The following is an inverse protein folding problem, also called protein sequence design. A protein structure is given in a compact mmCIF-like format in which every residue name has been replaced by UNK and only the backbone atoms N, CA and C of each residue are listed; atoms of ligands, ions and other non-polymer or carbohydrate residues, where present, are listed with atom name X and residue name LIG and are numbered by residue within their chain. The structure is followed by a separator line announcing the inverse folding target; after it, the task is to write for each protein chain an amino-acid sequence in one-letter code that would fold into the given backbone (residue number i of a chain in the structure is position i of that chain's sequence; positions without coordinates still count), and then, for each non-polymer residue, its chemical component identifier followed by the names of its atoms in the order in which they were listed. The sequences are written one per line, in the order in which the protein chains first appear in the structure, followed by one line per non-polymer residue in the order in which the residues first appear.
data_IF_297740322271
#
_entry.id   IF_297740322271
#
_cell.length_a   1.000
_cell.length_b   1.000
_cell.length_c   1.000
_cell.angle_alpha   90.00
_cell.angle_beta   90.00
_cell.angle_gamma   90.00
#
_symmetry.space_group_name_H-M   'P 1'
#
loop_
_entity.id
_entity.type
_entity.pdbx_description
1 polymer ?
#
# COMPACT_ATOMS: atom_id res chain seq x y z
N UNK A 1 4.52 55.36 20.59
CA UNK A 1 5.65 54.74 20.49
C UNK A 1 5.71 53.58 20.20
N UNK A 2 6.24 53.07 18.87
CA UNK A 2 6.30 52.15 17.97
C UNK A 2 6.60 50.59 18.31
N UNK A 3 6.08 49.75 18.37
CA UNK A 3 6.42 48.80 19.10
C UNK A 3 6.97 47.67 17.87
N UNK A 4 8.65 47.43 18.16
CA UNK A 4 9.83 46.91 17.20
C UNK A 4 9.17 45.47 17.12
N UNK A 5 8.38 45.05 16.24
CA UNK A 5 8.32 43.56 15.68
C UNK A 5 9.89 43.78 14.60
N UNK A 6 10.70 42.54 14.58
CA UNK A 6 11.63 41.88 14.05
C UNK A 6 10.89 41.62 12.93
N UNK A 7 11.60 42.86 11.97
CA UNK A 7 11.74 42.20 10.27
C UNK A 7 12.71 41.36 10.03
N UNK A 8 11.66 39.80 10.31
CA UNK A 8 11.85 38.54 9.78
C UNK A 8 11.71 38.45 7.59
N UNK A 9 13.19 38.15 7.52
CA UNK A 9 12.94 38.53 5.66
C UNK A 9 12.33 36.83 5.55
N UNK A 10 11.59 37.11 4.54
CA UNK A 10 10.89 35.62 4.07
C UNK A 10 11.08 34.53 3.67
N UNK A 11 12.81 34.68 4.03
CA UNK A 11 13.31 33.63 3.24
C UNK A 11 13.90 32.43 4.42
N UNK A 12 13.35 32.50 5.27
CA UNK A 12 13.95 32.07 6.82
C UNK A 12 12.53 30.38 6.59
N UNK A 13 11.39 30.32 6.31
CA UNK A 13 10.58 29.60 6.37
C UNK A 13 10.92 28.40 5.53
N UNK A 14 11.83 28.10 4.88
CA UNK A 14 12.07 26.97 3.77
C UNK A 14 12.88 25.86 4.53
N UNK A 15 13.55 26.25 6.33
CA UNK A 15 14.69 25.33 7.22
C UNK A 15 14.05 23.82 8.19
N UNK A 16 12.88 24.08 8.47
CA UNK A 16 12.11 23.05 8.96
C UNK A 16 11.37 22.36 8.45
N UNK A 17 11.19 21.57 7.61
CA UNK A 17 10.79 20.64 7.08
C UNK A 17 11.07 20.08 6.13
N UNK A 18 11.17 18.60 6.20
CA UNK A 18 11.64 17.68 5.53
C UNK A 18 13.28 17.57 5.18
N UNK A 19 13.55 16.20 6.19
CA UNK A 19 15.13 15.90 6.09
C UNK A 19 15.56 15.06 4.35
N UNK A 20 14.36 15.32 3.67
CA UNK A 20 14.84 14.73 2.15
C UNK A 20 15.22 15.28 0.89
N UNK A 21 15.12 16.89 1.54
CA UNK A 21 15.20 17.86 0.43
C UNK A 21 16.66 18.30 -0.41
N UNK A 22 17.62 17.60 0.61
CA UNK A 22 19.25 17.42 0.31
C UNK A 22 19.60 16.85 -0.95
N UNK A 23 18.85 15.66 -0.66
CA UNK A 23 19.97 14.19 -1.69
C UNK A 23 19.00 14.27 -3.06
N UNK A 24 18.95 15.00 -3.68
CA UNK A 24 18.35 15.39 -5.08
C UNK A 24 18.74 16.70 -5.96
N UNK A 25 20.13 16.47 -6.58
CA UNK A 25 20.09 16.72 -7.95
C UNK A 25 21.26 15.59 -8.66
N UNK A 26 21.03 14.24 -7.81
CA UNK A 26 21.86 12.96 -8.81
C UNK A 26 20.77 12.32 -9.61
N UNK A 27 19.74 12.22 -9.38
CA UNK A 27 18.21 11.72 -10.68
C UNK A 27 18.15 12.85 -11.76
N UNK A 28 18.96 12.90 -12.49
CA UNK A 28 18.86 13.04 -13.71
C UNK A 28 18.14 12.01 -14.49
N UNK A 29 17.03 11.91 -15.14
CA UNK A 29 16.78 11.15 -16.02
C UNK A 29 17.17 9.75 -16.06
N UNK A 30 16.51 8.67 -15.08
CA UNK A 30 15.77 7.53 -15.84
C UNK A 30 14.66 6.82 -15.91
N UNK A 31 14.32 8.27 -16.44
CA UNK A 31 12.44 7.62 -17.11
C UNK A 31 12.80 6.50 -18.36
N UNK A 32 13.12 5.25 -18.00
CA UNK A 32 12.89 4.11 -18.29
C UNK A 32 11.66 3.87 -19.24
N UNK A 33 11.69 4.81 -20.43
CA UNK A 33 11.05 4.84 -21.40
C UNK A 33 12.01 4.31 -22.72
N UNK A 34 12.26 2.96 -22.90
CA UNK A 34 12.92 2.56 -24.01
C UNK A 34 12.13 2.45 -25.43
N UNK A 35 12.82 3.08 -26.60
CA UNK A 35 11.82 2.80 -27.48
C UNK A 35 11.61 1.29 -27.95
N UNK A 36 11.29 0.74 -27.42
CA UNK A 36 11.29 -0.81 -27.79
C UNK A 36 10.25 -1.66 -26.68
N UNK A 37 9.52 -0.98 -25.53
CA UNK A 37 8.56 -1.81 -25.10
C UNK A 37 7.18 -2.15 -25.22
N UNK A 38 7.35 -2.57 -26.59
CA UNK A 38 6.40 -3.43 -27.17
C UNK A 38 5.89 -4.91 -26.44
N UNK A 39 4.92 -5.30 -26.03
CA UNK A 39 4.29 -6.45 -25.45
C UNK A 39 4.44 -7.51 -26.70
N UNK A 40 5.30 -8.88 -26.14
CA UNK A 40 5.23 -9.52 -27.27
C UNK A 40 7.23 -9.70 -28.07
N UNK A 41 8.24 -8.76 -27.68
CA UNK A 41 9.35 -9.33 -27.86
C UNK A 41 10.04 -10.09 -27.41
N UNK A 42 10.66 -10.97 -27.82
CA UNK A 42 10.61 -12.38 -27.66
C UNK A 42 12.47 -12.06 -26.38
N UNK A 43 12.65 -13.27 -25.68
CA UNK A 43 13.84 -13.43 -24.63
C UNK A 43 14.73 -11.93 -24.28
N UNK A 44 14.40 -11.68 -23.05
CA UNK A 44 15.52 -10.75 -22.73
C UNK A 44 15.00 -9.25 -21.57
N UNK A 45 13.88 -9.29 -21.47
CA UNK A 45 13.13 -8.29 -20.99
C UNK A 45 12.51 -8.18 -19.30
N UNK A 46 11.95 -9.84 -18.35
CA UNK A 46 11.88 -9.58 -17.56
C UNK A 46 11.14 -11.08 -17.05
N UNK A 47 10.98 -11.56 -18.05
CA UNK A 47 10.35 -12.68 -17.90
C UNK A 47 11.39 -13.96 -18.60
N UNK A 48 11.69 -14.63 -18.09
CA UNK A 48 12.18 -16.34 -18.19
C UNK A 48 11.71 -16.59 -20.02
N UNK A 49 12.84 -16.84 -21.27
CA UNK A 49 12.49 -17.41 -22.37
C UNK A 49 11.14 -18.23 -22.05
N UNK A 50 9.91 -17.44 -22.92
CA UNK A 50 8.71 -17.89 -23.35
C UNK A 50 8.36 -19.61 -23.76
N UNK A 51 9.23 -19.79 -24.20
CA UNK A 51 9.37 -20.93 -25.16
C UNK A 51 9.82 -20.14 -26.64
N UNK A 52 9.94 -21.10 -27.66
CA UNK A 52 10.48 -20.89 -28.82
C UNK A 52 9.16 -19.52 -30.06
N UNK A 53 7.66 -20.08 -29.24
CA UNK A 53 6.70 -18.97 -29.71
C UNK A 53 6.71 -17.49 -29.20
N UNK A 54 7.26 -17.43 -27.60
CA UNK A 54 7.24 -16.08 -27.11
C UNK A 54 8.88 -14.91 -28.22
N UNK A 55 9.73 -16.65 -27.96
CA UNK A 55 10.80 -16.05 -28.08
C UNK A 55 10.98 -15.38 -30.35
N UNK A 56 10.48 -16.35 -31.06
CA UNK A 56 10.20 -16.07 -32.10
C UNK A 56 9.25 -14.17 -32.47
N UNK A 57 9.34 -13.99 -31.42
CA UNK A 57 8.17 -12.20 -31.16
C UNK A 57 7.35 -11.87 -32.17
N UNK A 58 6.60 -12.71 -32.79
CA UNK A 58 5.50 -12.77 -33.76
C UNK A 58 4.24 -12.42 -33.37
N UNK A 59 2.85 -12.27 -34.22
CA UNK A 59 1.24 -11.94 -33.58
C UNK A 59 0.96 -12.96 -32.58
N UNK A 60 1.49 -14.14 -32.57
CA UNK A 60 0.93 -15.17 -31.80
C UNK A 60 1.58 -14.82 -30.22
N UNK A 61 3.05 -14.74 -30.41
CA UNK A 61 3.67 -14.20 -29.28
C UNK A 61 3.53 -13.41 -28.41
N UNK A 62 2.87 -12.17 -29.22
CA UNK A 62 2.55 -11.22 -28.43
C UNK A 62 0.95 -11.09 -28.07
N UNK A 63 0.00 -12.11 -28.47
CA UNK A 63 -1.71 -12.51 -28.18
C UNK A 63 -1.11 -13.74 -26.58
N UNK A 64 -0.35 -14.80 -26.87
CA UNK A 64 0.39 -15.06 -25.65
C UNK A 64 0.64 -14.83 -24.38
N UNK A 65 1.75 -13.06 -24.84
CA UNK A 65 2.14 -13.00 -23.71
C UNK A 65 0.35 -11.78 -23.11
N UNK A 66 -0.20 -11.22 -23.55
CA UNK A 66 -1.42 -10.35 -23.30
C UNK A 66 -2.29 -11.48 -22.43
N UNK A 67 -2.49 -12.77 -23.03
CA UNK A 67 -3.46 -13.75 -22.33
C UNK A 67 -2.87 -14.17 -20.83
N UNK A 68 -1.43 -14.34 -20.82
CA UNK A 68 -1.04 -14.81 -19.84
C UNK A 68 -0.93 -13.38 -18.68
N UNK A 69 -0.64 -12.33 -19.29
CA UNK A 69 -0.83 -11.08 -18.27
C UNK A 69 -2.07 -10.41 -17.72
N UNK A 70 -3.23 -11.30 -18.74
CA UNK A 70 -4.29 -10.97 -18.76
C UNK A 70 -4.67 -12.01 -17.14
N UNK A 71 -4.43 -12.91 -17.00
CA UNK A 71 -4.54 -14.38 -16.13
C UNK A 71 -3.66 -14.12 -14.84
N UNK A 72 -2.71 -13.59 -14.63
CA UNK A 72 -1.72 -13.00 -13.81
C UNK A 72 -2.76 -11.95 -13.29
N UNK A 73 -3.12 -11.24 -13.97
CA UNK A 73 -3.73 -10.00 -13.45
C UNK A 73 -5.05 -10.39 -12.42
N UNK A 74 -5.86 -11.30 -13.01
CA UNK A 74 -7.10 -11.68 -12.33
C UNK A 74 -6.23 -12.25 -11.27
N UNK A 75 -5.79 -13.41 -11.24
CA UNK A 75 -5.43 -13.84 -9.90
C UNK A 75 -4.87 -13.37 -9.05
N UNK A 76 -3.97 -12.31 -9.27
CA UNK A 76 -3.74 -11.41 -8.26
C UNK A 76 -4.86 -10.64 -7.57
N UNK A 77 -5.50 -10.35 -8.32
CA UNK A 77 -6.61 -9.62 -7.93
C UNK A 77 -7.82 -10.53 -7.18
N UNK A 78 -7.94 -11.52 -7.56
CA UNK A 78 -8.97 -12.73 -6.70
C UNK A 78 -7.71 -12.77 -5.10
N UNK A 79 -6.44 -13.05 -5.37
CA UNK A 79 -5.80 -13.65 -4.18
C UNK A 79 -5.90 -12.33 -2.99
N UNK A 80 -5.71 -10.88 -3.54
CA UNK A 80 -5.88 -9.55 -2.99
C UNK A 80 -7.36 -9.39 -2.48
N UNK A 81 -8.56 -10.04 -2.95
CA UNK A 81 -9.86 -9.81 -2.64
C UNK A 81 -9.82 -10.98 -1.43
N UNK A 82 -9.37 -12.17 -1.19
CA UNK A 82 -9.71 -13.16 -0.46
C UNK A 82 -8.90 -13.00 0.75
N UNK A 83 -7.50 -12.00 0.59
CA UNK A 83 -7.01 -11.64 1.95
C UNK A 83 -7.75 -9.96 2.73
N UNK A 84 -8.55 -9.39 2.13
CA UNK A 84 -9.43 -8.50 2.25
C UNK A 84 -10.10 -9.27 3.05
N UNK A 85 -11.27 -10.45 2.52
CA UNK A 85 -12.12 -10.99 2.90
C UNK A 85 -11.97 -11.17 4.07
N UNK A 86 -10.22 -12.02 4.75
CA UNK A 86 -9.87 -12.65 6.01
C UNK A 86 -9.65 -11.80 6.91
N UNK A 87 -9.17 -10.63 6.56
CA UNK A 87 -8.91 -9.29 7.26
C UNK A 87 -10.43 -8.57 7.75
N UNK A 88 -11.63 -8.67 6.68
CA UNK A 88 -12.64 -8.13 7.42
C UNK A 88 -13.50 -9.05 8.48
N UNK A 89 -13.20 -10.89 7.99
CA UNK A 89 -13.87 -11.46 8.67
C UNK A 89 -13.11 -11.76 10.50
N UNK A 90 -11.80 -11.16 10.35
CA UNK A 90 -11.00 -11.07 11.42
C UNK A 90 -11.69 -10.13 12.38
N UNK A 91 -11.52 -9.42 12.07
CA UNK A 91 -12.19 -8.11 12.08
C UNK A 91 -13.58 -8.01 13.41
N UNK A 92 -14.32 -8.49 12.32
CA UNK A 92 -15.75 -9.00 13.18
C UNK A 92 -15.47 -9.75 14.15
N UNK A 93 -14.85 -10.76 14.07
CA UNK A 93 -14.18 -11.31 15.39
C UNK A 93 -14.13 -10.89 16.58
N UNK A 94 -13.31 -10.10 16.41
CA UNK A 94 -12.54 -9.31 17.42
C UNK A 94 -13.35 -8.43 17.71
N UNK A 95 -14.25 -7.53 17.05
CA UNK A 95 -15.38 -6.57 17.45
C UNK A 95 -16.62 -7.63 18.44
N UNK A 96 -17.18 -8.60 18.13
CA UNK A 96 -17.58 -9.32 18.93
C UNK A 96 -16.90 -9.85 20.02
N UNK A 97 -15.85 -10.23 20.47
CA UNK A 97 -15.12 -10.75 21.62
C UNK A 97 -15.41 -9.49 22.44
N UNK A 98 -14.65 -7.79 21.71
CA UNK A 98 -14.57 -7.18 22.64
C UNK A 98 -15.95 -7.04 23.03
N UNK A 99 -17.20 -7.21 22.95
CA UNK A 99 -18.14 -6.56 22.76
C UNK A 99 -18.68 -7.79 24.15
N UNK A 100 -18.41 -8.74 24.12
CA UNK A 100 -18.49 -9.82 25.62
C UNK A 100 -17.77 -9.50 26.33
N UNK A 101 -16.59 -9.24 26.19
CA UNK A 101 -15.65 -8.46 27.85
C UNK A 101 -15.75 -7.73 27.86
N UNK A 102 -17.00 -6.79 27.33
CA UNK A 102 -17.03 -5.38 27.92
C UNK A 102 -18.83 -5.55 28.86
N UNK A 103 -19.41 -6.09 28.21
CA UNK A 103 -20.51 -6.61 28.97
C UNK A 103 -20.06 -7.29 30.66
N UNK A 104 -19.20 -8.36 30.09
CA UNK A 104 -18.35 -8.73 31.79
C UNK A 104 -17.56 -8.32 32.45
N UNK A 105 -17.49 -7.00 31.70
CA UNK A 105 -16.37 -5.85 32.93
C UNK A 105 -17.97 -5.13 33.81
N UNK A 106 -18.62 -4.52 33.11
CA UNK A 106 -19.60 -4.20 33.54
C UNK A 106 -20.82 -4.66 34.76
N UNK A 107 -20.71 -6.11 34.23
CA UNK A 107 -21.45 -7.27 35.20
C UNK A 107 -20.56 -7.18 36.44
N UNK A 108 -19.29 -7.48 36.30
CA UNK A 108 -18.20 -7.54 37.27
C UNK A 108 -18.26 -5.55 37.87
N UNK A 109 -18.34 -4.92 37.38
CA UNK A 109 -18.62 -3.24 38.10
C UNK A 109 -19.56 -3.47 38.46
N UNK A 110 -21.37 -3.66 38.43
CA UNK A 110 -21.92 -3.81 39.14
C UNK A 110 -22.12 -4.16 40.30
N UNK A 111 -21.18 -5.77 39.89
CA UNK A 111 -21.50 -6.77 41.63
C UNK A 111 -20.59 -5.83 42.56
N UNK A 112 -19.50 -5.24 42.18
CA UNK A 112 -18.82 -4.50 43.06
C UNK A 112 -19.25 -3.11 43.60
N UNK A 113 -20.11 -2.65 43.39
CA UNK A 113 -20.67 -1.59 43.40
C UNK A 113 -21.93 -2.04 44.49
N UNK A 114 -22.53 -2.93 44.47
CA UNK A 114 -23.35 -3.66 44.48
C UNK A 114 -23.03 -4.16 46.32
N UNK A 115 -21.84 -4.47 46.58
CA UNK A 115 -21.07 -4.96 47.68
C UNK A 115 -20.89 -4.01 48.40
N UNK A 116 -20.13 -2.28 47.95
CA UNK A 116 -19.39 -1.40 47.95
C UNK A 116 -20.79 -0.66 49.33
N UNK A 117 -21.86 -1.13 48.62
CA UNK A 117 -22.93 0.06 49.13
C UNK A 117 -23.82 -0.80 50.39
N UNK A 118 -23.24 -2.04 50.78
CA UNK A 118 -23.76 -2.94 51.36
C UNK A 118 -22.81 -2.84 52.67
N UNK A 119 -21.90 -2.32 52.84
CA UNK A 119 -21.02 -2.04 54.03
C UNK A 119 -21.37 -0.46 54.32
#
# INVERSE_FOLDING_TARGET
MQRLVPFIPRNLKIVLKDPLTYLKPLYIGCFRLYPGDEFGRGAGKGGGGGGAIRDAGGAFGKLEARNEEEYFYKLQQQQLRALKKHLEEEHEREEKEIKRLEESIKRRKKLLYDLEKKD
#
